data_IF_225871353934
#
_entry.id   IF_225871353934
#
_cell.length_a   1.000
_cell.length_b   1.000
_cell.length_c   1.000
_cell.angle_alpha   90.00
_cell.angle_beta   90.00
_cell.angle_gamma   90.00
#
_symmetry.space_group_name_H-M   'P 1'
#
loop_
_entity.id
_entity.type
_entity.pdbx_description
1 polymer ?
#
# COMPACT_ATOMS: atom_id res chain seq x y z
N UNK A 1 18.93 -62.29 -12.25
CA UNK A 1 18.34 -61.19 -11.14
C UNK A 1 18.88 -59.41 -12.11
N UNK A 2 17.93 -59.18 -12.58
CA UNK A 2 17.05 -57.87 -12.90
C UNK A 2 17.61 -57.20 -12.56
N UNK A 3 17.90 -56.11 -13.71
CA UNK A 3 18.66 -54.95 -14.39
C UNK A 3 17.21 -54.00 -14.08
N UNK A 4 17.27 -52.52 -13.14
CA UNK A 4 16.76 -52.10 -13.04
C UNK A 4 16.55 -50.57 -13.90
N UNK A 5 15.99 -51.01 -14.83
CA UNK A 5 15.90 -49.24 -15.60
C UNK A 5 15.11 -48.16 -15.05
N UNK A 6 15.89 -47.34 -14.00
CA UNK A 6 15.03 -46.21 -13.82
C UNK A 6 14.90 -45.02 -15.13
N UNK A 7 13.60 -45.74 -15.13
CA UNK A 7 12.35 -44.48 -16.41
C UNK A 7 12.19 -43.37 -15.87
N UNK A 8 13.26 -42.22 -15.98
CA UNK A 8 13.15 -40.84 -15.58
C UNK A 8 12.05 -40.22 -16.88
N UNK A 9 10.94 -40.42 -16.01
CA UNK A 9 9.68 -39.78 -16.89
C UNK A 9 9.74 -38.22 -17.09
N UNK A 10 10.28 -38.11 -18.94
CA UNK A 10 10.33 -37.52 -19.67
C UNK A 10 9.23 -36.82 -20.05
N UNK A 11 7.87 -36.48 -19.43
CA UNK A 11 7.00 -35.58 -19.89
C UNK A 11 7.61 -34.55 -20.64
N UNK A 12 6.73 -34.02 -21.77
CA UNK A 12 6.37 -32.84 -22.64
C UNK A 12 7.09 -31.58 -22.37
N UNK A 13 7.40 -30.62 -22.74
CA UNK A 13 7.96 -29.76 -22.29
C UNK A 13 6.58 -28.95 -22.55
N UNK A 14 6.19 -28.53 -21.40
CA UNK A 14 4.68 -27.51 -21.62
C UNK A 14 5.38 -26.19 -21.69
N UNK A 15 4.69 -25.43 -23.24
CA UNK A 15 5.59 -24.88 -23.62
C UNK A 15 5.72 -23.74 -22.90
N UNK A 16 7.03 -23.04 -22.64
CA UNK A 16 7.64 -21.85 -21.30
C UNK A 16 7.21 -21.18 -20.91
N UNK A 17 6.56 -20.60 -22.00
CA UNK A 17 5.31 -19.21 -22.20
C UNK A 17 3.97 -19.48 -21.06
N UNK A 18 3.32 -20.79 -21.12
CA UNK A 18 2.53 -21.27 -20.05
C UNK A 18 2.74 -21.89 -18.58
N UNK A 19 4.14 -22.23 -18.64
CA UNK A 19 4.97 -22.18 -17.13
C UNK A 19 5.05 -20.74 -16.77
N UNK A 20 5.76 -19.84 -17.39
CA UNK A 20 6.06 -18.71 -17.38
C UNK A 20 5.01 -17.98 -16.53
N UNK A 21 3.65 -17.75 -17.49
CA UNK A 21 2.27 -17.48 -17.17
C UNK A 21 1.62 -18.12 -16.10
N UNK A 22 2.01 -19.29 -15.40
CA UNK A 22 1.40 -20.36 -14.41
C UNK A 22 2.40 -19.59 -13.24
N UNK A 23 3.21 -19.42 -13.23
CA UNK A 23 4.52 -19.04 -12.26
C UNK A 23 4.18 -17.76 -12.00
N UNK A 24 3.99 -16.55 -12.85
CA UNK A 24 3.82 -15.00 -12.70
C UNK A 24 2.07 -15.37 -12.19
N UNK A 25 1.09 -16.49 -12.52
CA UNK A 25 -0.22 -16.18 -12.02
C UNK A 25 0.13 -16.86 -10.19
N UNK A 26 0.68 -17.63 -10.23
CA UNK A 26 1.17 -18.22 -8.89
C UNK A 26 1.74 -17.44 -8.03
N UNK A 27 3.03 -16.71 -8.44
CA UNK A 27 3.71 -15.66 -7.48
C UNK A 27 2.53 -14.10 -7.45
N UNK A 28 2.06 -14.26 -8.54
CA UNK A 28 0.82 -12.77 -7.87
C UNK A 28 -0.82 -12.87 -7.29
N UNK A 29 -1.18 -14.72 -7.71
CA UNK A 29 -2.00 -14.87 -6.70
C UNK A 29 -2.12 -16.70 -5.98
N UNK A 30 -1.10 -16.86 -5.27
CA UNK A 30 -0.61 -18.22 -4.36
C UNK A 30 -2.41 -18.20 -3.52
N UNK A 31 -2.96 -17.45 -3.14
CA UNK A 31 -4.38 -18.34 -2.97
C UNK A 31 -5.26 -17.79 -3.70
N UNK A 32 -5.61 -18.59 -4.54
CA UNK A 32 -6.43 -18.93 -5.53
C UNK A 32 -7.84 -18.53 -4.79
N UNK A 33 -8.54 -17.16 -5.38
CA UNK A 33 -9.01 -17.02 -4.38
C UNK A 33 -10.88 -17.63 -4.82
N UNK A 34 -10.69 -17.53 -6.23
CA UNK A 34 -11.62 -17.96 -7.32
C UNK A 34 -11.62 -19.48 -6.81
N UNK A 35 -10.78 -20.02 -6.37
CA UNK A 35 -11.41 -21.69 -6.52
C UNK A 35 -12.57 -21.85 -5.32
N UNK A 36 -12.57 -20.95 -4.45
CA UNK A 36 -13.90 -21.33 -3.59
C UNK A 36 -14.90 -21.01 -4.18
N UNK A 37 -15.10 -20.32 -5.52
CA UNK A 37 -16.47 -19.91 -5.65
C UNK A 37 -17.12 -20.49 -6.88
N UNK A 38 -16.78 -21.69 -7.35
CA UNK A 38 -17.38 -22.13 -8.21
C UNK A 38 -18.37 -22.25 -8.76
N UNK A 39 -19.36 -22.51 -7.40
CA UNK A 39 -20.81 -22.55 -7.75
C UNK A 39 -21.68 -21.59 -7.24
N UNK A 40 -21.36 -20.33 -6.77
CA UNK A 40 -21.83 -19.10 -6.19
C UNK A 40 -22.62 -18.46 -7.89
N UNK A 41 -23.93 -17.43 -7.53
CA UNK A 41 -24.06 -17.05 -8.38
C UNK A 41 -23.31 -15.60 -8.48
N UNK A 42 -23.63 -15.41 -10.04
CA UNK A 42 -22.82 -13.90 -10.41
C UNK A 42 -22.93 -13.14 -9.72
N UNK A 43 -23.69 -12.63 -9.01
CA UNK A 43 -24.10 -11.58 -8.20
C UNK A 43 -22.95 -11.49 -7.01
N UNK A 44 -22.84 -12.47 -6.20
CA UNK A 44 -22.19 -13.25 -4.88
C UNK A 44 -20.75 -12.95 -5.88
N UNK A 45 -20.36 -13.27 -6.19
CA UNK A 45 -18.91 -13.57 -7.29
C UNK A 45 -18.39 -12.04 -7.57
N UNK A 46 -18.95 -11.05 -7.77
CA UNK A 46 -19.21 -9.69 -8.17
C UNK A 46 -18.89 -9.05 -6.64
N UNK A 47 -19.59 -9.25 -5.69
CA UNK A 47 -20.13 -8.79 -4.95
C UNK A 47 -18.66 -8.84 -3.40
N UNK A 48 -17.96 -10.12 -3.82
CA UNK A 48 -16.66 -10.83 -3.19
C UNK A 48 -15.73 -10.13 -3.78
N UNK A 49 -15.42 -10.27 -4.99
CA UNK A 49 -14.57 -9.54 -5.72
C UNK A 49 -14.37 -8.04 -5.33
N UNK A 50 -15.49 -7.01 -5.13
CA UNK A 50 -15.71 -6.08 -4.58
C UNK A 50 -15.07 -5.68 -2.97
N UNK A 51 -15.39 -6.60 -2.23
CA UNK A 51 -14.89 -7.12 -0.92
C UNK A 51 -13.43 -7.16 -1.28
N UNK A 52 -13.14 -7.76 -1.57
CA UNK A 52 -11.74 -8.16 -1.86
C UNK A 52 -11.00 -7.17 -2.37
N UNK A 53 -11.06 -6.14 -3.31
CA UNK A 53 -10.29 -4.84 -3.76
C UNK A 53 -10.67 -3.95 -2.32
N UNK A 54 -11.68 -3.95 -2.09
CA UNK A 54 -11.98 -2.73 -1.19
C UNK A 54 -12.60 -3.19 0.41
N UNK A 55 -12.11 -3.52 1.29
CA UNK A 55 -12.41 -4.14 2.45
C UNK A 55 -13.48 -3.60 3.96
N UNK A 56 -13.58 -2.37 3.50
CA UNK A 56 -14.39 -1.06 3.78
C UNK A 56 -15.91 -1.63 3.38
N UNK A 57 -16.35 -2.58 2.56
CA UNK A 57 -17.70 -2.86 2.73
C UNK A 57 -17.76 -4.76 3.30
N UNK A 58 -16.63 -4.55 3.66
CA UNK A 58 -16.60 -5.93 4.46
C UNK A 58 -17.06 -5.65 6.11
N UNK A 59 -16.09 -4.73 6.65
CA UNK A 59 -16.10 -4.24 7.81
C UNK A 59 -17.23 -2.89 8.13
N UNK A 60 -17.54 -2.03 7.51
CA UNK A 60 -18.43 -1.49 7.95
C UNK A 60 -20.02 -1.60 7.80
N UNK A 61 -20.60 -2.75 7.35
CA UNK A 61 -21.94 -2.92 7.85
C UNK A 61 -21.71 -3.83 9.21
N UNK A 62 -20.75 -4.16 9.56
CA UNK A 62 -20.72 -5.20 10.96
C UNK A 62 -20.41 -4.24 11.93
N UNK A 63 -20.43 -3.07 12.08
CA UNK A 63 -19.76 -1.95 12.95
C UNK A 63 -21.40 -1.27 13.52
N UNK A 64 -20.79 -1.28 14.42
CA UNK A 64 -21.36 -1.05 16.24
C UNK A 64 -20.95 0.49 16.28
N UNK A 65 -22.27 0.90 16.98
CA UNK A 65 -22.36 2.42 17.87
C UNK A 65 -21.32 2.62 19.19
N UNK A 66 -21.61 1.44 19.94
CA UNK A 66 -20.62 1.27 20.52
C UNK A 66 -19.14 1.21 20.13
N UNK A 67 -18.73 0.63 19.33
CA UNK A 67 -16.93 0.74 19.02
C UNK A 67 -16.77 2.09 18.34
N UNK A 68 -17.77 2.41 17.94
CA UNK A 68 -17.72 4.17 17.00
C UNK A 68 -17.15 5.31 18.41
N UNK A 69 -17.84 5.27 19.73
CA UNK A 69 -17.53 5.82 21.01
C UNK A 69 -16.21 6.03 21.29
N UNK A 70 -15.34 4.45 21.19
CA UNK A 70 -13.88 4.58 21.32
C UNK A 70 -13.32 4.04 20.57
N UNK A 71 -13.56 4.57 18.98
CA UNK A 71 -13.01 4.91 18.03
C UNK A 71 -12.73 6.75 18.06
N UNK A 72 -13.53 7.19 18.50
CA UNK A 72 -13.91 8.56 18.34
C UNK A 72 -12.86 9.20 19.54
N UNK A 73 -13.04 8.60 20.90
CA UNK A 73 -11.81 8.79 21.48
C UNK A 73 -10.77 8.23 21.53
N UNK A 74 -9.89 7.21 20.43
CA UNK A 74 -9.37 7.15 19.89
C UNK A 74 -8.49 8.07 18.67
N UNK A 75 -9.12 8.30 18.22
CA UNK A 75 -9.04 9.45 17.01
C UNK A 75 -8.58 10.59 17.19
N UNK A 76 -9.55 10.69 18.40
CA UNK A 76 -9.10 12.69 18.76
C UNK A 76 -7.82 12.59 20.17
N UNK A 77 -7.40 11.17 20.36
CA UNK A 77 -5.81 11.26 20.92
C UNK A 77 -5.06 10.92 20.06
N UNK A 78 -5.32 10.06 19.01
CA UNK A 78 -3.96 10.17 17.47
C UNK A 78 -4.56 11.53 17.25
N UNK A 79 -5.28 12.18 16.61
CA UNK A 79 -4.98 13.48 15.81
C UNK A 79 -4.63 14.54 16.98
N UNK A 80 -4.39 14.28 18.34
CA UNK A 80 -4.12 15.30 18.94
C UNK A 80 -2.26 15.50 18.94
N UNK A 81 -1.69 13.83 18.62
CA UNK A 81 -0.32 13.78 18.40
C UNK A 81 0.18 14.03 16.82
N UNK A 82 -0.71 13.31 16.02
CA UNK A 82 -0.47 13.50 14.70
C UNK A 82 -0.44 15.19 13.91
N UNK A 83 -1.24 15.78 14.49
CA UNK A 83 -0.61 17.56 13.90
C UNK A 83 0.58 18.01 14.51
N UNK A 84 0.74 17.83 15.66
CA UNK A 84 1.96 18.73 15.87
C UNK A 84 3.40 17.74 15.40
N UNK A 85 3.29 16.36 15.15
CA UNK A 85 4.41 15.41 14.77
C UNK A 85 4.42 15.70 13.08
N UNK A 86 2.83 16.12 12.28
CA UNK A 86 2.98 16.21 11.29
C UNK A 86 3.79 17.70 10.67
N UNK A 87 3.72 18.95 11.74
CA UNK A 87 3.94 20.35 11.45
C UNK A 87 5.25 19.66 11.58
N UNK A 88 6.22 19.18 12.89
CA UNK A 88 7.37 19.35 12.97
C UNK A 88 8.32 18.48 11.98
N UNK A 89 7.18 17.99 10.88
CA UNK A 89 8.16 16.62 10.43
C UNK A 89 7.99 17.74 8.97
N UNK A 90 6.77 18.16 8.59
CA UNK A 90 7.24 19.21 7.94
C UNK A 90 8.46 20.37 7.57
N UNK A 91 8.39 20.78 9.21
CA UNK A 91 9.81 21.48 9.03
C UNK A 91 11.22 21.07 9.11
N UNK A 92 11.03 19.80 9.11
CA UNK A 92 12.31 19.07 9.18
C UNK A 92 12.69 18.95 7.96
N UNK A 93 11.89 18.88 6.90
CA UNK A 93 11.97 18.93 5.39
C UNK A 93 12.03 20.60 4.52
N UNK A 94 12.00 21.31 5.44
CA UNK A 94 11.95 22.45 5.01
C UNK A 94 10.95 22.93 4.21
N UNK A 95 9.20 22.79 4.78
CA UNK A 95 8.52 22.46 3.88
C UNK A 95 7.54 23.78 4.21
N UNK A 96 6.76 24.43 4.15
CA UNK A 96 5.43 24.82 4.81
C UNK A 96 4.58 23.73 5.45
N UNK A 97 3.92 23.98 7.02
CA UNK A 97 3.65 23.36 7.83
C UNK A 97 2.12 22.29 7.25
N UNK A 98 1.60 23.08 6.45
CA UNK A 98 0.23 22.91 5.95
C UNK A 98 0.52 21.70 4.47
N UNK A 99 1.69 21.47 4.51
CA UNK A 99 2.04 20.26 3.59
C UNK A 99 2.25 18.85 4.37
N UNK A 100 2.56 19.26 5.55
CA UNK A 100 2.99 18.23 6.60
C UNK A 100 1.32 17.57 6.93
N UNK A 101 0.50 18.52 7.49
CA UNK A 101 -0.78 18.11 7.59
C UNK A 101 -1.63 17.34 6.49
N UNK A 102 -1.36 17.80 5.54
CA UNK A 102 -2.19 17.17 4.44
C UNK A 102 -1.50 15.48 3.88
N UNK A 103 -0.06 15.45 4.00
CA UNK A 103 0.20 14.26 3.87
C UNK A 103 0.40 13.46 5.55
N UNK A 104 -0.25 13.43 6.69
CA UNK A 104 -0.70 13.46 7.69
C UNK A 104 -1.99 12.99 7.61
N UNK A 105 -3.24 13.45 7.18
CA UNK A 105 -4.31 13.15 6.86
C UNK A 105 -4.96 12.49 5.87
N UNK A 106 -4.40 12.75 4.46
CA UNK A 106 -4.95 12.03 3.13
C UNK A 106 -4.78 10.80 2.78
N UNK A 107 -3.05 10.21 3.65
CA UNK A 107 -2.61 8.79 3.33
C UNK A 107 -3.65 7.84 3.89
N UNK A 108 -3.76 8.39 5.28
CA UNK A 108 -4.55 7.44 6.68
C UNK A 108 -6.13 7.15 5.84
N UNK A 109 -6.84 8.59 5.53
CA UNK A 109 -8.20 8.29 4.70
C UNK A 109 -7.99 7.52 3.71
N UNK A 110 -7.17 7.41 2.68
CA UNK A 110 -7.16 6.56 1.37
C UNK A 110 -7.09 5.26 1.97
N UNK A 111 -6.02 4.96 2.95
CA UNK A 111 -5.64 3.15 4.01
C UNK A 111 -7.37 2.84 4.43
N UNK A 112 -8.23 3.47 4.92
CA UNK A 112 -9.19 3.23 5.30
C UNK A 112 -10.28 2.70 4.37
N UNK A 113 -9.99 3.13 3.26
CA UNK A 113 -10.92 2.40 2.18
C UNK A 113 -9.99 0.87 1.42
N UNK A 114 -8.84 1.23 1.81
CA UNK A 114 -8.15 0.03 0.61
C UNK A 114 -7.47 -0.95 1.76
N UNK A 115 -6.93 -0.33 2.98
CA UNK A 115 -6.10 -0.99 4.01
C UNK A 115 -6.99 -2.07 4.37
N UNK A 116 -6.44 -3.74 4.12
CA UNK A 116 -6.72 -4.99 4.65
C UNK A 116 -6.61 -4.95 6.33
N UNK A 117 -5.82 -3.66 7.10
CA UNK A 117 -5.61 -4.16 8.31
C UNK A 117 -6.10 -2.75 8.93
N UNK A 118 -6.85 -3.07 10.16
CA UNK A 118 -7.99 -1.61 10.88
C UNK A 118 -6.70 -0.82 11.47
N UNK A 119 -5.22 -1.34 12.37
CA UNK A 119 -4.60 -0.76 13.01
C UNK A 119 -3.65 -0.18 12.65
N UNK A 120 -3.32 -0.21 11.69
CA UNK A 120 -2.16 0.66 11.29
C UNK A 120 -2.12 2.03 10.90
N UNK A 121 -1.07 2.43 11.29
CA UNK A 121 -1.18 3.93 12.08
C UNK A 121 -0.10 4.20 10.10
N UNK A 122 -0.69 4.99 9.29
CA UNK A 122 0.00 5.57 8.18
C UNK A 122 0.06 7.55 8.42
N UNK A 123 1.23 7.71 8.19
CA UNK A 123 1.38 9.10 8.55
C UNK A 123 2.66 9.36 8.16
N UNK A 124 2.92 10.88 8.33
CA UNK A 124 4.40 11.46 7.68
C UNK A 124 5.17 10.75 8.76
N UNK A 125 6.54 10.56 8.44
CA UNK A 125 7.85 9.81 8.70
C UNK A 125 9.17 10.81 8.85
N UNK A 126 9.64 11.06 10.35
CA UNK A 126 10.51 11.67 10.53
C UNK A 126 12.17 11.42 9.72
N UNK A 127 12.42 10.41 9.33
CA UNK A 127 13.89 10.02 8.25
C UNK A 127 13.15 10.29 7.05
N UNK A 128 12.12 9.42 6.50
CA UNK A 128 11.62 9.87 5.19
C UNK A 128 12.13 11.76 4.99
N UNK A 129 11.48 12.38 5.73
CA UNK A 129 11.46 14.43 5.81
C UNK A 129 13.22 14.81 5.56
N UNK A 130 13.83 14.21 6.72
CA UNK A 130 15.22 14.62 6.95
C UNK A 130 15.88 14.40 5.50
N UNK A 131 15.51 12.75 5.18
CA UNK A 131 15.76 12.13 3.78
C UNK A 131 15.73 13.02 2.50
N UNK A 132 14.92 13.25 2.64
CA UNK A 132 14.01 14.21 1.33
C UNK A 132 14.72 16.00 1.44
N UNK A 133 15.01 16.39 2.77
CA UNK A 133 15.76 17.42 2.97
C UNK A 133 17.02 17.29 2.32
N UNK A 134 18.06 16.89 2.76
CA UNK A 134 19.26 16.32 2.50
C UNK A 134 19.56 15.86 0.75
N UNK A 135 18.41 15.07 0.53
CA UNK A 135 18.86 14.92 -1.36
C UNK A 135 18.40 15.62 -2.12
N UNK A 136 17.65 16.48 -1.58
CA UNK A 136 17.15 18.11 -2.27
C UNK A 136 17.88 19.29 -1.99
N UNK A 137 18.02 19.78 -0.98
CA UNK A 137 18.84 20.24 -0.70
C UNK A 137 19.96 20.27 -1.51
N UNK A 138 20.83 19.16 -1.52
CA UNK A 138 21.98 19.05 -2.24
C UNK A 138 21.83 19.61 -3.75
N UNK A 139 20.43 19.70 -3.91
CA UNK A 139 20.49 20.06 -5.73
C UNK A 139 19.74 21.49 -5.51
N UNK A 140 18.55 21.65 -5.06
CA UNK A 140 18.31 23.06 -4.90
C UNK A 140 17.95 23.48 -3.14
N UNK A 141 18.64 24.65 -2.86
CA UNK A 141 18.33 25.38 -1.73
C UNK A 141 16.84 25.66 -1.90
N UNK A 142 15.92 25.18 -0.37
CA UNK A 142 14.53 25.96 -0.70
C UNK A 142 14.65 27.56 -0.04
N UNK A 143 15.50 28.23 0.13
CA UNK A 143 16.03 29.76 0.44
C UNK A 143 15.73 30.32 -0.95
N UNK A 144 16.26 29.87 -1.95
CA UNK A 144 16.80 29.96 -3.32
C UNK A 144 15.46 30.37 -4.17
N UNK A 145 14.78 29.34 -4.49
CA UNK A 145 13.93 28.98 -5.50
C UNK A 145 13.02 28.23 -4.62
N UNK A 146 11.56 28.94 -3.61
CA UNK A 146 10.79 27.97 -3.01
C UNK A 146 9.87 27.32 -4.04
N UNK A 147 9.50 27.36 -5.14
CA UNK A 147 8.49 27.23 -6.42
C UNK A 147 9.14 25.84 -6.87
N UNK A 148 11.02 25.82 -6.80
CA UNK A 148 11.10 24.75 -7.77
C UNK A 148 11.41 23.64 -6.98
N UNK A 149 11.90 24.10 -5.50
CA UNK A 149 11.68 23.04 -4.26
C UNK A 149 10.66 22.21 -4.41
N UNK A 150 9.79 23.00 -3.95
CA UNK A 150 8.28 22.57 -4.16
C UNK A 150 7.74 21.37 -5.10
N UNK A 151 8.16 21.57 -6.25
CA UNK A 151 7.88 21.06 -7.74
C UNK A 151 8.85 19.75 -7.81
N UNK A 152 9.88 19.73 -6.84
CA UNK A 152 10.70 18.43 -6.88
C UNK A 152 10.22 17.46 -6.09
N UNK A 153 9.57 18.30 -4.80
CA UNK A 153 9.45 17.24 -3.78
C UNK A 153 8.34 16.95 -4.64
N UNK A 154 6.89 17.02 -4.65
CA UNK A 154 6.10 16.66 -5.74
C UNK A 154 6.33 15.77 -6.67
N UNK A 155 7.21 16.08 -7.30
CA UNK A 155 7.87 14.79 -8.24
C UNK A 155 8.39 13.75 -7.77
N UNK A 156 9.33 14.33 -6.85
CA UNK A 156 9.70 13.00 -6.66
C UNK A 156 8.92 12.37 -5.78
N UNK A 157 7.85 12.17 -5.16
CA UNK A 157 6.54 12.07 -3.93
C UNK A 157 5.77 11.10 -5.35
N UNK A 158 5.37 11.80 -6.30
CA UNK A 158 4.59 10.78 -7.38
C UNK A 158 5.44 9.68 -7.81
N UNK A 159 6.63 9.38 -8.54
CA UNK A 159 7.95 8.76 -9.10
C UNK A 159 7.76 7.59 -7.77
N UNK A 160 8.30 7.85 -6.40
CA UNK A 160 7.81 6.93 -5.05
C UNK A 160 6.65 6.04 -4.97
N UNK A 161 5.49 6.78 -5.43
CA UNK A 161 4.27 6.82 -5.47
C UNK A 161 3.86 5.18 -6.52
N UNK A 162 4.55 5.64 -8.02
CA UNK A 162 4.49 4.87 -8.84
C UNK A 162 5.46 3.66 -8.37
N UNK A 163 6.21 3.97 -7.91
CA UNK A 163 7.79 3.02 -7.86
C UNK A 163 6.84 1.60 -6.64
N UNK A 164 6.22 2.52 -5.39
CA UNK A 164 5.75 2.05 -4.27
C UNK A 164 4.58 0.88 -5.09
N UNK A 165 3.69 1.41 -6.01
CA UNK A 165 2.48 0.56 -6.27
C UNK A 165 2.85 -0.71 -7.51
N UNK A 166 4.34 -0.14 -8.02
CA UNK A 166 4.78 -1.02 -8.97
C UNK A 166 5.77 -2.43 -8.40
N UNK A 167 6.09 -2.17 -7.15
CA UNK A 167 6.48 -3.25 -6.20
C UNK A 167 5.43 -3.89 -5.55
N UNK A 168 4.25 -3.25 -4.90
CA UNK A 168 3.31 -3.42 -4.15
C UNK A 168 2.71 -4.53 -5.19
N UNK A 169 2.17 -3.79 -6.73
CA UNK A 169 1.92 -5.45 -7.34
C UNK A 169 2.60 -6.29 -7.66
N UNK A 170 3.56 -6.77 -7.72
CA UNK A 170 5.05 -7.88 -7.35
C UNK A 170 4.96 -7.70 -6.19
N UNK A 171 4.29 -7.52 -5.63
CA UNK A 171 4.10 -8.28 -3.71
C UNK A 171 5.63 -8.07 -3.15
N UNK A 172 6.59 -7.34 -3.52
CA UNK A 172 8.01 -6.93 -2.65
C UNK A 172 7.62 -6.38 -1.59
N UNK A 173 6.68 -5.38 -1.15
CA UNK A 173 6.44 -5.07 -0.34
C UNK A 173 5.64 -5.35 0.45
N UNK A 174 6.09 -5.83 2.04
CA UNK A 174 5.44 -6.42 2.71
C UNK A 174 5.49 -5.44 4.00
#
# INVERSE_FOLDING_TARGET
MMDSKHTVNFTTPKKFIKTFKKDCKETFFPDNPFGKFRHDKPLQKIKKTIQYFIPIFEWLPRYNLHLFRYDVLAGITITSLAIPQGISYAKLADLPPIIGLYSSFVPPLIYTVFGSSNNLEVGTVAACSLLMHETLGAVVSSKDDPTLYLHLIYTSTFFTGIFQTALGFCRLVI
#
